data_IF_413964817082
#
_entry.id   IF_413964817082
#
_cell.length_a   1.000
_cell.length_b   1.000
_cell.length_c   1.000
_cell.angle_alpha   90.00
_cell.angle_beta   90.00
_cell.angle_gamma   90.00
#
_symmetry.space_group_name_H-M   'P 1'
#
loop_
_entity.id
_entity.type
_entity.pdbx_description
1 polymer ?
#
# COMPACT_ATOMS: atom_id res chain seq x y z
N UNK A 1 -48.83 30.94 23.09
CA UNK A 1 -48.00 30.91 21.87
C UNK A 1 -46.70 30.38 22.73
N UNK A 2 -46.93 28.91 22.56
CA UNK A 2 -45.65 28.19 23.32
C UNK A 2 -45.59 26.80 21.97
N UNK A 3 -44.07 27.43 21.00
CA UNK A 3 -43.86 26.72 20.04
C UNK A 3 -42.83 25.59 20.65
N UNK A 4 -43.15 24.60 20.54
CA UNK A 4 -42.57 23.19 20.71
C UNK A 4 -41.94 23.20 19.61
N UNK A 5 -40.64 23.30 19.70
CA UNK A 5 -39.67 23.16 18.13
C UNK A 5 -39.31 21.27 18.61
N UNK A 6 -39.79 20.52 18.22
CA UNK A 6 -39.61 19.42 17.58
C UNK A 6 -38.35 19.11 16.62
N UNK A 7 -37.63 19.11 17.40
CA UNK A 7 -36.32 18.69 15.73
C UNK A 7 -35.95 17.45 15.80
N UNK A 8 -36.35 17.09 14.63
CA UNK A 8 -36.22 15.67 14.31
C UNK A 8 -34.62 15.13 13.69
N UNK A 9 -34.09 14.82 14.64
CA UNK A 9 -32.39 13.84 13.98
C UNK A 9 -33.37 12.90 13.26
N UNK A 10 -32.98 12.96 11.63
CA UNK A 10 -33.16 11.80 10.90
C UNK A 10 -31.84 11.12 10.90
N UNK A 11 -31.60 10.23 11.23
CA UNK A 11 -30.18 8.93 11.30
C UNK A 11 -30.45 8.28 10.46
N UNK A 12 -29.28 9.48 9.44
CA UNK A 12 -28.81 8.16 8.18
C UNK A 12 -27.89 6.70 8.89
N UNK A 13 -28.85 5.55 9.02
CA UNK A 13 -28.23 4.11 9.21
C UNK A 13 -27.37 4.06 7.80
N UNK A 14 -26.30 4.29 7.80
CA UNK A 14 -25.61 3.48 6.65
C UNK A 14 -25.04 2.38 7.27
N UNK A 15 -26.02 1.03 7.07
CA UNK A 15 -25.46 -0.39 7.58
C UNK A 15 -24.13 -0.63 6.32
N UNK A 16 -23.34 -0.35 7.07
CA UNK A 16 -22.03 -1.04 6.33
C UNK A 16 -22.19 -2.71 6.57
N UNK A 17 -22.75 -3.45 5.40
CA UNK A 17 -22.43 -4.54 5.00
C UNK A 17 -21.04 -5.58 5.77
N UNK A 18 -20.96 -5.51 6.70
CA UNK A 18 -20.06 -6.80 7.40
C UNK A 18 -20.89 -8.38 6.69
N UNK A 19 -20.45 -8.25 5.83
CA UNK A 19 -20.47 -9.47 5.20
C UNK A 19 -19.87 -10.30 6.24
N UNK A 20 -20.16 -11.88 6.20
CA UNK A 20 -19.69 -12.47 7.08
C UNK A 20 -18.43 -13.17 6.65
N UNK A 21 -17.39 -12.41 6.39
CA UNK A 21 -16.12 -13.12 5.23
C UNK A 21 -15.40 -13.99 6.12
N UNK A 22 -16.00 -15.39 5.48
CA UNK A 22 -15.36 -16.50 6.45
C UNK A 22 -13.39 -16.73 6.37
N UNK A 23 -13.42 -16.20 6.85
CA UNK A 23 -11.95 -16.37 7.11
C UNK A 23 -11.50 -17.17 8.59
N UNK A 24 -10.03 -17.79 7.72
CA UNK A 24 -9.49 -19.14 8.92
C UNK A 24 -9.93 -18.28 9.99
N UNK A 25 -9.93 -18.80 11.34
CA UNK A 25 -9.99 -18.50 12.82
C UNK A 25 -9.00 -18.50 13.40
N UNK A 26 -7.75 -18.61 12.92
CA UNK A 26 -6.41 -18.92 13.20
C UNK A 26 -5.74 -17.57 14.15
N UNK A 27 -4.81 -17.97 14.83
CA UNK A 27 -4.12 -17.11 15.48
C UNK A 27 -3.56 -15.57 15.13
N UNK A 28 -3.29 -15.63 14.08
CA UNK A 28 -2.57 -14.41 13.39
C UNK A 28 -4.05 -13.75 12.55
N UNK A 29 -5.00 -14.06 12.85
CA UNK A 29 -6.24 -12.74 12.19
C UNK A 29 -6.79 -12.85 13.58
N UNK A 30 -6.48 -13.70 14.80
CA UNK A 30 -7.41 -12.81 15.80
C UNK A 30 -6.33 -11.63 16.55
N UNK A 31 -4.87 -11.83 15.73
CA UNK A 31 -3.98 -10.73 16.43
C UNK A 31 -4.09 -9.28 15.84
N UNK A 32 -5.10 -9.83 14.30
CA UNK A 32 -4.86 -8.66 13.39
C UNK A 32 -6.11 -8.10 13.86
N UNK A 33 -7.58 -8.55 13.45
CA UNK A 33 -8.77 -8.28 13.74
C UNK A 33 -9.36 -8.16 14.67
N UNK A 34 -8.74 -9.04 15.73
CA UNK A 34 -9.47 -9.93 17.09
C UNK A 34 -9.73 -8.47 18.13
N UNK A 35 -10.78 -8.70 18.66
CA UNK A 35 -11.50 -6.96 19.76
C UNK A 35 -11.28 -7.68 21.09
N UNK A 36 -10.38 -8.26 21.45
CA UNK A 36 -10.15 -8.33 22.81
C UNK A 36 -9.32 -7.76 23.69
N UNK A 37 -9.76 -7.27 24.90
CA UNK A 37 -8.69 -6.25 25.58
C UNK A 37 -7.47 -6.76 25.60
N UNK A 38 -6.22 -5.98 25.87
CA UNK A 38 -5.07 -6.07 26.04
C UNK A 38 -4.19 -6.20 24.04
N UNK A 39 -5.25 -5.94 23.39
CA UNK A 39 -4.54 -5.78 21.79
C UNK A 39 -4.17 -4.06 21.66
N UNK A 40 -3.38 -4.47 20.62
CA UNK A 40 -2.76 -2.94 20.31
C UNK A 40 -4.34 -2.23 19.52
N UNK A 41 -4.91 -1.13 19.66
CA UNK A 41 -6.22 -0.54 19.03
C UNK A 41 -6.16 -1.00 17.41
N UNK A 42 -7.45 -1.20 17.12
CA UNK A 42 -8.04 -1.24 15.85
C UNK A 42 -7.71 -0.53 14.96
N UNK A 43 -7.14 0.59 15.11
CA UNK A 43 -6.39 1.76 14.35
C UNK A 43 -5.21 1.52 14.07
N UNK A 44 -4.51 1.47 15.35
CA UNK A 44 -3.26 1.11 15.37
C UNK A 44 -2.80 -0.25 14.21
N UNK A 45 -3.38 -1.26 14.24
CA UNK A 45 -3.17 -2.26 13.54
C UNK A 45 -3.71 -2.11 11.82
N UNK A 46 -4.82 -1.63 11.92
CA UNK A 46 -5.56 -1.02 10.46
C UNK A 46 -4.02 -0.33 9.80
N UNK A 47 -3.44 0.57 10.59
CA UNK A 47 -2.42 1.41 10.11
C UNK A 47 -0.99 0.57 9.51
N UNK A 48 -1.38 -0.13 10.44
CA UNK A 48 0.02 -1.27 10.17
C UNK A 48 -0.14 -1.97 9.07
N UNK A 49 -1.62 -2.81 8.45
CA UNK A 49 -1.78 -3.26 7.46
C UNK A 49 -1.70 -2.31 6.62
N UNK A 50 -2.42 -1.04 6.60
CA UNK A 50 -2.35 -0.02 5.50
C UNK A 50 -0.58 -0.13 5.37
N UNK A 51 0.44 0.45 5.68
CA UNK A 51 1.98 0.21 5.90
C UNK A 51 2.16 -0.57 5.13
N UNK A 52 2.28 -1.88 5.60
CA UNK A 52 2.55 -3.50 4.95
C UNK A 52 1.78 -3.57 3.87
N UNK A 53 1.05 -3.42 3.10
CA UNK A 53 0.41 -3.74 2.11
C UNK A 53 0.96 -1.89 0.92
N UNK A 54 1.59 -1.50 1.59
CA UNK A 54 2.36 -0.08 0.43
C UNK A 54 3.64 -1.18 -0.28
N UNK A 55 3.28 -1.06 -1.87
CA UNK A 55 4.34 -1.39 -2.35
C UNK A 55 4.83 -0.45 -3.22
N UNK A 56 6.69 0.11 -3.05
CA UNK A 56 6.75 0.48 -3.81
C UNK A 56 7.71 0.20 -4.94
N UNK A 57 7.40 1.01 -6.13
CA UNK A 57 7.94 0.85 -7.27
C UNK A 57 8.98 1.82 -8.12
N UNK A 58 9.95 1.49 -8.15
CA UNK A 58 10.92 2.41 -8.85
C UNK A 58 11.52 1.95 -10.22
N UNK A 59 11.15 3.10 -11.01
CA UNK A 59 10.73 2.53 -12.33
C UNK A 59 12.64 2.72 -13.33
N UNK A 60 12.38 2.35 -14.54
CA UNK A 60 13.51 2.15 -14.81
C UNK A 60 14.33 3.43 -15.51
N UNK A 61 15.85 3.57 -15.33
CA UNK A 61 16.57 4.90 -15.89
C UNK A 61 16.38 4.90 -17.01
N UNK A 62 15.53 6.49 -17.80
CA UNK A 62 15.18 7.02 -19.11
C UNK A 62 15.95 7.71 -19.29
N UNK A 63 17.02 7.54 -20.57
CA UNK A 63 18.14 8.10 -21.12
C UNK A 63 17.58 8.99 -22.12
N UNK A 64 17.35 10.38 -21.88
CA UNK A 64 17.03 11.51 -23.04
C UNK A 64 18.41 11.96 -23.30
N UNK A 65 18.48 11.42 -25.25
CA UNK A 65 19.60 11.96 -25.66
C UNK A 65 18.80 13.43 -26.82
N UNK A 66 19.52 14.10 -26.40
CA UNK A 66 18.94 15.86 -27.01
C UNK A 66 20.44 15.48 -28.08
N UNK A 67 20.19 15.53 -29.83
CA UNK A 67 21.05 16.17 -30.75
C UNK A 67 20.98 17.31 -30.65
N UNK A 68 22.13 17.86 -30.14
CA UNK A 68 22.51 19.02 -30.46
C UNK A 68 23.33 19.57 -31.57
N UNK A 69 22.45 19.71 -33.01
CA UNK A 69 23.00 19.75 -34.50
C UNK A 69 23.65 21.14 -34.49
N UNK A 70 25.14 20.89 -34.05
CA UNK A 70 25.79 21.90 -34.40
C UNK A 70 26.81 21.62 -35.84
N UNK A 71 26.04 22.34 -36.93
CA UNK A 71 27.27 21.79 -38.05
C UNK A 71 28.79 22.39 -38.17
N UNK A 72 29.37 21.68 -37.63
CA UNK A 72 31.06 22.14 -37.56
C UNK A 72 31.29 20.37 -36.59
N UNK A 73 32.64 19.90 -37.03
CA UNK A 73 33.15 19.02 -36.71
C UNK A 73 32.53 17.57 -36.58
N UNK A 74 33.58 16.87 -37.42
CA UNK A 74 33.30 15.41 -37.36
C UNK A 74 33.92 14.34 -36.66
N UNK A 75 33.34 13.52 -35.91
CA UNK A 75 33.86 12.65 -35.51
C UNK A 75 32.30 11.13 -34.75
N UNK A 76 32.09 10.21 -35.03
CA UNK A 76 30.97 9.24 -34.53
C UNK A 76 31.93 9.07 -33.55
N UNK A 77 31.96 9.76 -32.31
CA UNK A 77 32.03 8.26 -31.08
C UNK A 77 31.35 7.16 -30.56
N UNK A 78 32.50 6.59 -30.44
CA UNK A 78 31.82 4.37 -30.50
C UNK A 78 30.46 4.94 -29.38
N UNK A 79 29.75 4.20 -29.99
CA UNK A 79 28.04 4.45 -28.67
C UNK A 79 28.94 3.28 -28.10
N UNK A 80 28.89 4.04 -26.63
CA UNK A 80 29.68 2.83 -24.97
C UNK A 80 28.28 1.65 -25.55
N UNK A 81 28.77 0.90 -24.81
CA UNK A 81 27.83 -0.48 -24.80
C UNK A 81 26.49 0.31 -23.35
N UNK A 82 26.82 0.96 -22.91
CA UNK A 82 25.69 1.37 -22.01
C UNK A 82 24.18 1.94 -22.45
N UNK A 83 24.32 2.15 -23.57
CA UNK A 83 23.07 2.24 -24.16
C UNK A 83 22.13 1.24 -24.24
N UNK A 84 22.31 -0.30 -23.95
CA UNK A 84 21.75 -1.29 -23.73
C UNK A 84 21.15 -2.02 -22.49
N UNK A 85 21.50 -1.35 -21.34
CA UNK A 85 21.06 -1.77 -20.10
C UNK A 85 19.64 -1.32 -20.20
N UNK A 86 18.95 -1.99 -20.49
CA UNK A 86 17.38 -1.97 -20.14
C UNK A 86 17.01 -1.67 -18.55
N UNK A 87 17.00 -0.68 -18.38
CA UNK A 87 16.90 -0.34 -16.29
C UNK A 87 15.73 -1.61 -15.79
N UNK A 88 15.93 -2.24 -15.14
CA UNK A 88 14.94 -2.80 -15.04
C UNK A 88 14.19 -2.39 -13.59
N UNK A 89 12.85 -2.26 -13.68
CA UNK A 89 12.17 -1.98 -12.79
C UNK A 89 12.24 -2.96 -11.44
N UNK A 90 12.50 -2.50 -10.33
CA UNK A 90 12.75 -2.83 -9.14
C UNK A 90 11.01 -2.51 -8.36
N UNK A 91 10.62 -3.70 -7.90
CA UNK A 91 9.40 -3.85 -6.82
C UNK A 91 9.70 -4.27 -5.32
N UNK A 92 9.89 -3.23 -4.36
CA UNK A 92 9.90 -3.90 -3.35
C UNK A 92 8.75 -4.23 -2.42
N UNK A 93 8.17 -5.16 -1.99
CA UNK A 93 7.41 -5.57 -0.85
C UNK A 93 8.11 -5.40 0.26
N UNK A 94 7.16 -5.28 1.83
CA UNK A 94 7.29 -5.07 2.59
C UNK A 94 7.42 -6.82 3.04
N UNK A 95 8.35 -6.87 4.07
CA UNK A 95 8.77 -8.54 4.89
C UNK A 95 8.14 -8.57 6.13
N UNK A 96 8.98 -7.51 7.09
CA UNK A 96 8.56 -7.54 8.56
C UNK A 96 7.54 -7.24 9.05
N UNK A 97 7.36 -7.81 9.53
CA UNK A 97 6.16 -8.45 10.25
C UNK A 97 5.57 -8.02 11.60
N UNK A 98 5.11 -6.91 12.31
CA UNK A 98 4.81 -6.45 13.06
C UNK A 98 5.01 -7.42 14.56
N UNK A 99 5.84 -7.15 15.54
CA UNK A 99 5.82 -8.09 17.21
C UNK A 99 4.87 -8.56 17.34
N UNK A 100 3.27 -8.13 17.16
CA UNK A 100 2.05 -8.21 18.00
C UNK A 100 1.67 -9.24 17.08
N UNK A 101 1.65 -9.31 15.97
CA UNK A 101 1.11 -10.03 14.78
C UNK A 101 2.00 -11.53 14.83
N UNK A 102 3.30 -11.48 15.44
CA UNK A 102 4.17 -12.98 15.78
C UNK A 102 3.61 -14.25 15.53
N UNK A 103 2.24 -13.98 15.49
CA UNK A 103 1.37 -15.22 15.40
C UNK A 103 1.25 -15.60 13.86
N UNK A 104 1.41 -15.00 12.83
CA UNK A 104 1.38 -14.56 11.21
C UNK A 104 2.75 -15.73 11.29
N UNK A 105 3.14 -16.47 10.35
CA UNK A 105 3.96 -17.53 10.08
C UNK A 105 4.73 -16.64 8.62
N UNK A 106 4.31 -16.35 8.12
CA UNK A 106 5.17 -15.07 7.01
C UNK A 106 4.03 -14.05 6.75
N UNK A 107 4.84 -13.24 5.61
CA UNK A 107 4.15 -12.47 5.30
C UNK A 107 2.91 -12.38 4.59
N UNK A 108 2.75 -13.45 3.59
CA UNK A 108 1.72 -13.71 2.91
C UNK A 108 0.37 -13.87 3.72
N UNK A 109 0.72 -14.87 5.02
CA UNK A 109 -0.56 -14.74 5.86
C UNK A 109 -0.68 -13.41 6.75
N UNK A 110 0.11 -12.44 6.71
CA UNK A 110 0.05 -10.97 7.64
C UNK A 110 -0.79 -10.00 6.57
N UNK A 111 -0.81 -10.22 5.02
CA UNK A 111 -1.50 -10.05 4.28
C UNK A 111 -2.63 -10.60 3.85
N UNK A 112 -2.98 -11.94 4.08
CA UNK A 112 -4.37 -12.12 4.05
C UNK A 112 -5.08 -11.79 5.64
N UNK A 113 -4.28 -11.65 6.71
CA UNK A 113 -5.08 -11.15 8.02
C UNK A 113 -5.28 -9.35 7.70
N UNK A 114 -5.13 -8.74 6.91
CA UNK A 114 -5.12 -7.50 6.45
C UNK A 114 -6.17 -7.50 5.67
N UNK A 115 -6.61 -8.05 4.94
CA UNK A 115 -7.60 -8.27 4.16
C UNK A 115 -8.63 -8.83 4.87
N UNK A 116 -8.54 -9.69 5.62
CA UNK A 116 -9.46 -10.02 6.69
C UNK A 116 -9.96 -8.92 7.28
N UNK A 117 -8.88 -7.80 7.73
CA UNK A 117 -9.77 -6.50 8.27
C UNK A 117 -10.12 -5.50 7.27
N UNK A 118 -10.25 -5.89 5.80
CA UNK A 118 -10.39 -5.11 4.71
C UNK A 118 -9.83 -4.09 4.54
N UNK A 119 -8.39 -3.71 4.91
CA UNK A 119 -7.32 -3.55 4.23
C UNK A 119 -7.30 -3.63 3.00
N UNK A 120 -6.97 -2.76 1.74
CA UNK A 120 -6.52 -2.79 0.66
C UNK A 120 -4.98 -2.09 0.30
N UNK A 121 -4.07 -3.07 -0.20
CA UNK A 121 -2.56 -2.44 -0.52
C UNK A 121 -2.87 -1.04 -2.06
N UNK A 122 -1.74 0.06 -1.62
CA UNK A 122 -1.94 0.15 -2.82
C UNK A 122 -0.06 0.40 -3.17
N UNK A 123 -0.27 0.89 -4.57
CA UNK A 123 1.31 1.21 -4.99
C UNK A 123 1.69 2.48 -5.09
N UNK A 124 2.79 2.74 -4.34
CA UNK A 124 3.42 3.69 -4.45
C UNK A 124 4.38 3.93 -5.55
N UNK A 125 3.96 4.59 -6.83
CA UNK A 125 5.08 4.65 -7.77
C UNK A 125 5.79 6.22 -6.97
N UNK A 126 7.16 5.90 -7.11
CA UNK A 126 8.30 7.15 -6.82
C UNK A 126 7.99 7.96 -8.37
N UNK A 127 7.00 8.80 -8.42
CA UNK A 127 7.09 9.79 -9.45
C UNK A 127 8.08 10.51 -9.10
N UNK A 128 8.58 11.05 -10.48
CA UNK A 128 9.83 12.01 -10.50
C UNK A 128 9.49 13.43 -10.01
N UNK A 129 9.36 14.33 -8.85
CA UNK A 129 9.34 15.61 -9.14
C UNK A 129 9.88 16.33 -10.08
N UNK A 130 8.95 16.87 -11.01
CA UNK A 130 9.87 18.19 -11.86
C UNK A 130 11.45 18.72 -11.48
#
# INVERSE_FOLDING_TARGET
>A
MKLTATLSFVFLAVAAVLEHRHWAGNNCNRAVTGTRQGLLPLASRSADCSSFLLTTVTPAATTVTVTVDEEDFPSPAAAKRDALLEGRQVTVVPSSIPNYAGNCVNAAEYVSACSCFGVTGRLRRRQRLP
#
